data_IF_272602750511
#
_entry.id   IF_272602750511
#
_cell.length_a   1.000
_cell.length_b   1.000
_cell.length_c   1.000
_cell.angle_alpha   90.00
_cell.angle_beta   90.00
_cell.angle_gamma   90.00
#
_symmetry.space_group_name_H-M   'P 1'
#
loop_
_entity.id
_entity.type
_entity.pdbx_description
1 polymer ?
#
# COMPACT_ATOMS: atom_id res chain seq x y z
N UNK A 1 25.72 -34.07 -24.25
CA UNK A 1 26.71 -32.47 -24.59
C UNK A 1 26.85 -31.62 -23.06
N UNK A 2 27.87 -31.49 -22.33
CA UNK A 2 27.19 -30.46 -21.05
C UNK A 2 27.01 -29.26 -21.18
N UNK A 3 26.10 -28.86 -20.23
CA UNK A 3 25.61 -27.44 -20.02
C UNK A 3 26.43 -26.62 -20.05
N UNK A 4 26.53 -25.36 -20.47
CA UNK A 4 27.05 -24.25 -20.29
C UNK A 4 26.69 -22.54 -20.54
N UNK A 5 27.11 -21.62 -20.40
CA UNK A 5 26.68 -20.58 -19.94
C UNK A 5 27.19 -19.61 -20.68
N UNK A 6 26.08 -19.40 -22.19
CA UNK A 6 26.45 -18.84 -23.19
C UNK A 6 25.97 -17.59 -22.56
N UNK A 7 26.29 -16.56 -23.32
CA UNK A 7 25.82 -15.06 -23.38
C UNK A 7 23.86 -14.87 -23.31
N UNK A 8 23.73 -15.93 -24.29
CA UNK A 8 22.51 -15.75 -24.50
C UNK A 8 21.48 -16.38 -23.31
N UNK A 9 22.28 -16.96 -22.75
CA UNK A 9 21.70 -18.19 -21.38
C UNK A 9 21.86 -17.60 -20.11
N UNK A 10 22.95 -16.18 -20.18
CA UNK A 10 22.92 -15.42 -18.88
C UNK A 10 21.76 -14.08 -19.01
N UNK A 11 21.67 -13.72 -20.56
CA UNK A 11 21.12 -12.90 -21.00
C UNK A 11 19.38 -13.46 -20.55
N UNK A 12 18.99 -14.35 -21.00
CA UNK A 12 17.65 -15.11 -20.55
C UNK A 12 17.41 -15.22 -18.99
N UNK A 13 18.20 -15.95 -18.15
CA UNK A 13 18.12 -15.76 -16.81
C UNK A 13 18.04 -14.07 -15.92
N UNK A 14 18.55 -13.27 -16.92
CA UNK A 14 19.11 -12.16 -16.64
C UNK A 14 17.46 -11.64 -16.33
N UNK A 15 16.76 -11.35 -17.55
CA UNK A 15 15.48 -11.08 -18.23
C UNK A 15 14.00 -12.02 -17.21
N UNK A 16 14.72 -13.26 -16.95
CA UNK A 16 13.41 -13.87 -16.05
C UNK A 16 13.67 -14.24 -14.99
N UNK A 17 14.58 -13.72 -14.28
CA UNK A 17 15.18 -13.52 -12.63
C UNK A 17 13.82 -13.11 -11.75
N UNK A 18 13.39 -13.56 -10.98
CA UNK A 18 12.26 -12.97 -10.44
C UNK A 18 10.62 -12.54 -11.08
N UNK A 19 10.29 -13.28 -12.68
CA UNK A 19 8.95 -13.00 -13.12
C UNK A 19 8.77 -14.62 -13.15
N UNK A 20 9.48 -15.76 -13.53
CA UNK A 20 9.28 -16.90 -13.47
C UNK A 20 9.76 -17.64 -12.51
N UNK A 21 9.31 -19.09 -12.08
CA UNK A 21 9.63 -19.75 -11.44
C UNK A 21 11.25 -20.99 -11.49
N UNK A 22 11.92 -20.42 -10.54
CA UNK A 22 13.16 -21.06 -10.80
C UNK A 22 13.38 -22.71 -11.93
N UNK A 23 12.21 -23.40 -11.56
CA UNK A 23 11.67 -24.59 -12.67
C UNK A 23 11.88 -24.22 -13.96
N UNK A 24 11.11 -23.34 -14.01
CA UNK A 24 10.51 -22.66 -15.83
C UNK A 24 11.90 -22.36 -16.40
N UNK A 25 12.29 -21.65 -15.87
CA UNK A 25 13.76 -20.85 -16.53
C UNK A 25 14.79 -22.50 -16.42
N UNK A 26 15.04 -23.21 -15.65
CA UNK A 26 14.97 -24.63 -15.61
C UNK A 26 15.12 -25.35 -17.04
N UNK A 27 13.51 -25.18 -17.14
CA UNK A 27 12.56 -25.92 -18.10
C UNK A 27 13.04 -25.32 -19.76
N UNK A 28 13.01 -23.86 -19.94
CA UNK A 28 13.60 -23.25 -20.54
C UNK A 28 15.09 -22.81 -21.22
N UNK A 29 15.95 -23.23 -20.42
CA UNK A 29 17.60 -23.60 -20.61
C UNK A 29 17.78 -24.93 -20.75
N UNK A 30 17.07 -25.68 -20.43
CA UNK A 30 17.55 -27.35 -21.01
C UNK A 30 18.44 -27.56 -19.83
N UNK A 31 18.17 -27.61 -18.46
CA UNK A 31 19.11 -27.99 -17.67
C UNK A 31 18.32 -27.51 -16.41
N UNK A 32 18.85 -28.23 -14.95
CA UNK A 32 18.31 -28.27 -13.56
C UNK A 32 18.46 -27.07 -13.09
N UNK A 33 17.49 -27.23 -12.02
CA UNK A 33 17.18 -25.96 -11.08
C UNK A 33 18.55 -25.29 -9.85
N UNK A 34 19.48 -26.46 -9.66
CA UNK A 34 20.80 -26.43 -9.14
C UNK A 34 21.72 -25.42 -9.70
N UNK A 35 21.74 -25.71 -10.90
CA UNK A 35 22.53 -25.02 -12.13
C UNK A 35 22.02 -23.30 -12.30
N UNK A 36 21.04 -23.47 -12.24
CA UNK A 36 20.29 -21.58 -12.05
C UNK A 36 20.49 -20.78 -10.73
N UNK A 37 20.17 -21.83 -10.03
CA UNK A 37 20.76 -20.83 -8.30
C UNK A 37 22.16 -20.54 -8.30
N UNK A 38 23.06 -21.63 -8.24
CA UNK A 38 24.13 -21.58 -8.40
C UNK A 38 25.21 -19.87 -9.53
N UNK A 39 24.10 -20.15 -10.56
CA UNK A 39 24.74 -18.65 -11.44
C UNK A 39 24.25 -17.49 -11.09
N UNK A 40 22.84 -17.77 -11.00
CA UNK A 40 22.16 -16.59 -10.05
C UNK A 40 22.51 -15.99 -8.73
N UNK A 41 23.18 -16.45 -8.34
CA UNK A 41 23.90 -16.10 -6.93
C UNK A 41 25.22 -15.84 -7.43
N UNK A 42 25.73 -16.28 -8.22
CA UNK A 42 27.27 -15.95 -9.08
C UNK A 42 26.66 -14.05 -9.62
N UNK A 43 25.75 -13.92 -10.31
CA UNK A 43 25.13 -12.78 -10.96
C UNK A 43 24.74 -11.58 -9.51
N UNK A 44 24.38 -12.41 -8.47
CA UNK A 44 23.59 -11.45 -7.68
C UNK A 44 21.92 -11.02 -8.26
N UNK A 45 21.57 -11.94 -8.71
CA UNK A 45 20.14 -12.21 -9.17
C UNK A 45 19.08 -12.93 -7.88
N UNK A 46 17.97 -11.72 -7.90
CA UNK A 46 17.11 -12.42 -7.02
C UNK A 46 15.90 -13.36 -7.50
N UNK A 47 15.65 -14.85 -7.33
CA UNK A 47 14.95 -16.07 -8.17
C UNK A 47 13.64 -15.83 -7.51
N UNK A 48 13.30 -14.70 -6.06
CA UNK A 48 12.37 -14.81 -5.64
C UNK A 48 11.03 -13.82 -6.64
N UNK A 49 10.26 -14.86 -7.39
CA UNK A 49 9.14 -14.46 -7.83
C UNK A 49 8.22 -13.99 -6.70
N UNK A 50 8.11 -12.31 -7.23
CA UNK A 50 6.95 -11.73 -6.79
C UNK A 50 5.97 -12.07 -6.78
N UNK A 51 4.49 -12.13 -6.14
CA UNK A 51 3.21 -12.95 -7.00
C UNK A 51 2.18 -11.50 -6.44
N UNK A 52 3.16 -10.37 -7.65
CA UNK A 52 2.35 -9.08 -8.29
C UNK A 52 3.50 -8.59 -8.83
N UNK A 53 2.87 -8.25 -9.88
CA UNK A 53 3.59 -7.31 -11.13
C UNK A 53 3.73 -6.05 -10.75
N UNK A 54 4.45 -4.93 -11.54
CA UNK A 54 4.81 -3.59 -11.24
C UNK A 54 3.25 -2.26 -11.62
N UNK A 55 2.56 -3.88 -12.57
CA UNK A 55 0.91 -3.10 -12.85
C UNK A 55 0.36 -2.87 -11.84
N UNK A 56 -0.13 -4.27 -10.91
CA UNK A 56 -0.44 -4.52 -9.34
C UNK A 56 -0.55 -3.66 -8.76
N UNK A 57 0.71 -3.18 -8.65
CA UNK A 57 1.08 -2.00 -7.59
C UNK A 57 0.92 -0.89 -8.01
N UNK A 58 0.53 -0.64 -8.81
CA UNK A 58 0.18 1.08 -9.37
C UNK A 58 -1.63 1.25 -9.50
N UNK A 59 -2.44 -0.06 -9.57
CA UNK A 59 -3.61 -0.27 -9.75
C UNK A 59 -3.69 -0.34 -7.70
N UNK A 60 -3.49 -1.37 -7.28
CA UNK A 60 -3.38 -1.20 -6.05
C UNK A 60 -3.77 0.31 -5.58
N UNK A 61 -2.55 1.13 -5.59
CA UNK A 61 -2.64 2.53 -5.13
C UNK A 61 -3.35 3.41 -6.12
N UNK A 62 -3.78 3.10 -6.83
CA UNK A 62 -4.83 3.92 -7.98
C UNK A 62 -6.45 3.56 -7.59
N UNK A 63 -6.50 2.05 -7.14
CA UNK A 63 -7.41 1.81 -6.22
C UNK A 63 -7.76 2.61 -4.81
N UNK A 64 -6.95 2.30 -4.18
CA UNK A 64 -6.92 2.67 -2.82
C UNK A 64 -7.01 4.60 -2.42
N UNK A 65 -6.35 5.05 -3.54
CA UNK A 65 -6.54 6.92 -3.83
C UNK A 65 -7.58 6.78 -4.07
N UNK A 66 -8.70 6.14 -4.64
CA UNK A 66 -9.80 6.81 -4.87
C UNK A 66 -10.73 7.20 -3.92
N UNK A 67 -11.41 8.44 -4.09
CA UNK A 67 -12.65 9.27 -2.82
C UNK A 67 -13.45 7.58 -2.56
N UNK A 68 -14.05 6.98 -3.19
CA UNK A 68 -14.62 6.25 -2.84
C UNK A 68 -14.13 5.19 -1.33
N UNK A 69 -14.53 4.68 -0.49
CA UNK A 69 -13.96 4.17 0.88
C UNK A 69 -13.79 2.99 0.62
N UNK A 70 -12.74 2.15 -0.53
CA UNK A 70 -12.82 0.87 -0.94
C UNK A 70 -11.61 0.60 0.04
N UNK A 71 -12.35 -0.65 0.93
CA UNK A 71 -11.26 -1.49 1.64
C UNK A 71 -10.29 -2.37 0.74
N UNK A 72 -9.20 -2.70 1.93
CA UNK A 72 -8.06 -3.78 1.37
C UNK A 72 -8.61 -4.93 0.76
N UNK A 73 -9.99 -5.84 1.08
CA UNK A 73 -10.54 -6.68 0.79
C UNK A 73 -11.34 -6.73 -0.30
N UNK A 74 -11.97 -4.95 -1.08
CA UNK A 74 -12.21 -4.79 -2.43
C UNK A 74 -11.46 -4.59 -3.37
N UNK A 75 -10.43 -4.31 -2.80
CA UNK A 75 -8.85 -3.82 -3.68
C UNK A 75 -8.52 -5.09 -4.18
N UNK A 76 -8.25 -6.72 -3.22
CA UNK A 76 -8.01 -8.01 -3.33
C UNK A 76 -9.04 -8.41 -4.61
N UNK A 77 -10.31 -8.10 -4.51
CA UNK A 77 -11.09 -9.00 -4.98
C UNK A 77 -11.09 -8.01 -6.60
N UNK A 78 -10.81 -7.05 -6.43
CA UNK A 78 -10.65 -6.15 -8.31
C UNK A 78 -9.68 -6.33 -8.39
N UNK A 79 -8.21 -7.23 -8.24
CA UNK A 79 -6.92 -6.94 -8.60
C UNK A 79 -7.10 -8.52 -8.78
N UNK A 80 -7.57 -9.61 -8.42
CA UNK A 80 -7.08 -11.06 -8.50
C UNK A 80 -6.26 -11.01 -7.25
N UNK A 81 -5.52 -10.15 -6.68
CA UNK A 81 -4.28 -9.76 -5.16
C UNK A 81 -4.91 -10.73 -4.16
N UNK A 82 -3.91 -11.33 -3.26
CA UNK A 82 -4.34 -11.75 -1.66
C UNK A 82 -4.01 -10.42 -0.90
N UNK A 83 -5.38 -10.66 -0.13
CA UNK A 83 -5.32 -9.65 0.93
C UNK A 83 -4.52 -9.15 1.32
N UNK A 84 -3.04 -9.74 1.83
CA UNK A 84 -2.24 -9.51 2.16
C UNK A 84 -1.36 -8.89 1.47
N UNK A 85 -0.87 -9.43 0.05
CA UNK A 85 -0.32 -8.73 -0.75
C UNK A 85 -1.09 -7.49 -1.13
N UNK A 86 -1.94 -7.11 -1.17
CA UNK A 86 -2.14 -5.59 -1.46
C UNK A 86 -2.22 -4.92 0.16
N UNK A 87 -2.23 -5.54 1.35
CA UNK A 87 -1.76 -5.12 2.53
C UNK A 87 0.23 -4.66 2.30
N UNK A 88 0.84 -5.36 2.01
CA UNK A 88 2.37 -5.89 1.37
C UNK A 88 2.81 -4.85 0.83
N UNK A 89 2.13 -4.13 -0.69
CA UNK A 89 1.97 -3.07 -1.62
C UNK A 89 1.60 -1.93 -0.93
N UNK A 90 0.64 -1.22 0.07
CA UNK A 90 0.37 -0.25 0.49
C UNK A 90 0.96 0.36 1.46
N UNK A 91 1.63 -0.88 2.40
CA UNK A 91 1.91 -0.54 3.77
C UNK A 91 3.17 -0.74 3.67
N UNK A 92 3.77 -1.76 3.15
CA UNK A 92 5.38 -2.04 3.55
C UNK A 92 6.28 -1.25 2.49
N UNK A 93 6.05 -1.00 1.57
CA UNK A 93 6.80 -0.86 -0.47
C UNK A 93 7.05 1.04 0.27
N UNK A 94 7.77 1.09 0.76
CA UNK A 94 8.69 2.48 0.22
C UNK A 94 9.57 3.16 1.14
N UNK A 95 10.82 3.16 1.44
CA UNK A 95 12.16 4.06 1.72
C UNK A 95 12.39 4.61 0.72
N UNK A 96 12.33 4.41 -0.52
CA UNK A 96 12.93 5.08 -1.41
C UNK A 96 12.67 5.50 -2.95
N UNK A 97 11.53 5.77 -2.86
CA UNK A 97 10.77 6.75 -3.82
C UNK A 97 10.03 7.75 -3.25
N UNK A 98 10.17 8.80 -3.52
CA UNK A 98 9.81 10.16 -3.11
C UNK A 98 8.41 10.29 -3.55
N UNK A 99 7.46 9.80 -2.18
CA UNK A 99 6.46 9.53 -1.92
C UNK A 99 5.02 10.63 -2.47
N UNK A 100 4.49 10.11 -4.04
CA UNK A 100 3.75 10.74 -4.30
C UNK A 100 2.38 10.25 -3.36
N UNK A 101 2.24 9.75 -2.37
CA UNK A 101 1.51 9.13 -1.74
C UNK A 101 1.81 9.82 -0.27
N UNK A 102 1.16 10.09 0.75
CA UNK A 102 1.13 11.04 1.87
C UNK A 102 -0.21 9.82 2.81
N UNK A 103 0.80 9.15 3.66
CA UNK A 103 -0.52 8.59 5.01
C UNK A 103 -1.07 10.07 5.44
N UNK A 104 -2.24 9.64 5.61
CA UNK A 104 -3.50 10.52 6.20
C UNK A 104 -4.01 9.97 7.09
N UNK A 105 -4.38 10.30 8.21
CA UNK A 105 -4.94 9.87 9.67
C UNK A 105 -6.28 10.50 9.65
N UNK A 106 -7.21 10.14 9.91
CA UNK A 106 -8.99 9.99 10.21
C UNK A 106 -9.67 10.10 11.24
N UNK A 107 -10.34 10.71 11.76
CA UNK A 107 -10.97 10.01 12.57
C UNK A 107 -12.89 9.83 12.37
N UNK A 108 -12.97 8.64 12.88
CA UNK A 108 -14.47 8.24 12.43
C UNK A 108 -15.24 8.26 13.32
N UNK A 109 -16.13 8.41 13.34
CA UNK A 109 -17.22 9.12 14.60
C UNK A 109 -19.04 8.98 14.30
N UNK A 110 -19.51 8.79 14.84
CA UNK A 110 -21.22 8.95 14.82
C UNK A 110 -21.43 10.03 15.26
N UNK A 111 -22.07 11.44 15.12
CA UNK A 111 -22.61 12.37 15.38
C UNK A 111 -24.15 12.07 16.06
N UNK A 112 -24.19 12.83 17.33
CA UNK A 112 -25.03 12.71 18.15
C UNK A 112 -26.91 12.88 17.81
N UNK A 113 -27.13 13.10 16.11
CA UNK A 113 -28.21 12.84 15.34
C UNK A 113 -28.00 11.36 14.60
N UNK A 114 -26.83 10.50 14.64
CA UNK A 114 -26.86 9.29 14.16
C UNK A 114 -26.67 9.11 13.04
N UNK A 115 -25.84 10.83 12.45
CA UNK A 115 -24.69 10.49 11.21
C UNK A 115 -23.37 9.92 11.54
N UNK A 116 -22.90 9.47 10.56
CA UNK A 116 -21.57 8.94 10.53
C UNK A 116 -20.64 9.84 9.78
N UNK A 117 -19.92 10.03 10.30
CA UNK A 117 -19.26 11.33 9.36
C UNK A 117 -17.32 10.92 9.43
N UNK A 118 -16.89 11.48 8.71
CA UNK A 118 -15.23 10.97 8.54
C UNK A 118 -14.41 12.17 8.50
N UNK A 119 -13.82 12.63 9.04
CA UNK A 119 -12.52 13.79 9.13
C UNK A 119 -10.64 13.49 9.08
N UNK A 120 -10.56 14.26 8.32
CA UNK A 120 -9.07 14.30 8.33
C UNK A 120 -8.63 14.87 9.53
N UNK A 121 -7.54 13.94 10.65
CA UNK A 121 -7.12 14.78 11.53
C UNK A 121 -6.48 15.67 11.68
N UNK A 122 -5.56 16.35 10.36
CA UNK A 122 -4.86 17.20 10.21
C UNK A 122 -6.39 18.62 10.07
N UNK A 123 -7.20 18.18 10.19
CA UNK A 123 -8.26 19.43 10.19
C UNK A 123 -8.87 20.12 11.65
N UNK A 124 -8.76 19.15 12.40
CA UNK A 124 -8.98 19.29 13.59
C UNK A 124 -8.72 20.71 14.25
N UNK A 125 -9.03 21.04 14.68
CA UNK A 125 -8.75 22.30 16.30
C UNK A 125 -8.14 21.44 17.11
N UNK A 126 -6.83 21.64 17.18
CA UNK A 126 -6.42 20.89 18.39
C UNK A 126 -6.37 21.94 19.61
N UNK A 127 -6.45 23.60 19.44
CA UNK A 127 -6.42 24.27 20.37
C UNK A 127 -7.76 24.00 21.14
N UNK A 128 -9.40 23.86 20.34
CA UNK A 128 -10.22 23.45 21.25
C UNK A 128 -10.90 22.15 21.10
N UNK A 129 -10.00 21.28 20.69
CA UNK A 129 -9.93 19.90 21.19
C UNK A 129 -8.86 18.79 20.67
N UNK A 130 -8.28 19.23 22.13
CA UNK A 130 -6.66 18.96 22.76
C UNK A 130 -6.98 17.31 22.39
N UNK A 131 -5.38 16.76 21.79
CA UNK A 131 -5.90 15.52 21.44
C UNK A 131 -6.15 14.38 22.65
N UNK A 132 -5.87 14.72 23.43
CA UNK A 132 -5.92 14.01 24.75
C UNK A 132 -7.41 13.80 25.33
N UNK A 133 -8.30 14.19 24.69
CA UNK A 133 -9.79 14.46 24.49
C UNK A 133 -10.15 13.58 24.27
N UNK A 134 -9.58 13.04 22.84
CA UNK A 134 -10.00 12.21 21.72
C UNK A 134 -9.82 10.74 22.53
N UNK A 135 -9.34 10.48 23.48
CA UNK A 135 -8.77 9.19 24.08
C UNK A 135 -9.46 9.19 25.20
N UNK A 136 -9.84 7.64 25.59
CA UNK A 136 -11.07 7.21 26.84
C UNK A 136 -12.12 6.89 25.78
N UNK A 137 -12.87 6.31 27.26
CA UNK A 137 -14.18 5.70 27.31
C UNK A 137 -14.87 6.92 27.44
N UNK A 138 -15.76 7.97 26.78
CA UNK A 138 -16.60 8.62 26.95
C UNK A 138 -18.01 8.64 26.00
N UNK A 139 -19.09 9.00 26.93
CA UNK A 139 -21.06 8.63 25.92
C UNK A 139 -20.49 9.85 24.82
N UNK A 140 -19.69 11.01 24.73
CA UNK A 140 -19.92 12.17 23.93
C UNK A 140 -18.29 12.97 23.96
N UNK A 141 -17.78 13.20 22.71
CA UNK A 141 -16.77 14.29 22.26
C UNK A 141 -17.01 15.30 21.51
N UNK A 142 -16.52 16.05 22.29
CA UNK A 142 -16.82 17.91 21.39
C UNK A 142 -14.95 17.69 20.55
N UNK A 143 -15.67 17.56 18.90
CA UNK A 143 -14.52 17.90 17.77
C UNK A 143 -15.08 19.54 17.57
N UNK A 144 -13.49 19.82 17.17
CA UNK A 144 -13.71 21.01 16.40
C UNK A 144 -12.71 21.01 15.18
N UNK A 145 -13.32 21.57 14.23
CA UNK A 145 -12.34 21.28 12.67
C UNK A 145 -11.98 23.22 12.72
N UNK A 146 -10.82 23.13 12.11
CA UNK A 146 -9.77 24.55 11.65
C UNK A 146 -11.03 25.59 10.42
N UNK A 147 -11.90 25.25 10.10
CA UNK A 147 -12.93 26.01 9.75
C UNK A 147 -13.98 26.37 10.80
N UNK A 148 -13.94 26.29 11.81
CA UNK A 148 -15.46 26.72 12.82
C UNK A 148 -16.60 25.60 13.12
N UNK A 149 -16.53 24.19 12.17
CA UNK A 149 -17.18 23.62 12.11
C UNK A 149 -16.90 22.65 13.93
N UNK A 150 -18.32 22.22 14.44
CA UNK A 150 -18.58 21.72 15.96
C UNK A 150 -19.45 20.60 15.52
N UNK A 151 -18.54 19.16 15.49
CA UNK A 151 -19.11 18.36 16.48
C UNK A 151 -19.49 17.59 17.57
N UNK A 152 -20.60 17.19 17.90
CA UNK A 152 -20.79 16.05 19.31
C UNK A 152 -20.63 14.77 18.60
N UNK A 153 -19.79 14.08 18.86
CA UNK A 153 -19.36 13.00 18.74
C UNK A 153 -19.63 11.71 19.22
N UNK A 154 -19.58 10.12 18.62
CA UNK A 154 -19.24 9.00 19.73
C UNK A 154 -19.10 8.32 18.82
N UNK A 155 -18.68 7.07 19.61
CA UNK A 155 -18.04 5.84 18.76
C UNK A 155 -16.96 5.97 17.87
N UNK A 156 -15.98 7.12 18.96
CA UNK A 156 -14.69 6.97 18.25
C UNK A 156 -14.23 6.19 17.47
N UNK A 157 -13.68 6.69 16.29
CA UNK A 157 -12.79 5.19 15.47
C UNK A 157 -11.62 5.98 14.86
N UNK A 158 -10.33 5.76 15.36
CA UNK A 158 -9.29 6.19 14.35
C UNK A 158 -8.58 4.95 12.89
N UNK A 159 -8.91 5.80 11.63
CA UNK A 159 -8.28 4.99 11.06
C UNK A 159 -7.49 5.82 9.73
N UNK A 160 -6.12 5.08 9.53
CA UNK A 160 -5.23 5.65 8.56
C UNK A 160 -5.41 5.21 6.56
N UNK A 161 -5.34 5.95 6.31
CA UNK A 161 -5.34 6.17 4.96
C UNK A 161 -4.17 6.74 3.82
N UNK A 162 -3.75 5.73 2.91
CA UNK A 162 -2.34 6.32 2.17
C UNK A 162 -3.33 7.13 0.79
N UNK A 163 -2.87 8.21 0.81
CA UNK A 163 -3.64 8.90 -0.16
C UNK A 163 -2.43 9.33 -1.10
N UNK A 164 -2.91 9.69 -2.72
CA UNK A 164 -1.95 10.55 -3.44
C UNK A 164 -1.77 11.57 -2.99
N UNK A 165 -0.65 12.41 -2.84
CA UNK A 165 -0.37 13.54 -2.22
C UNK A 165 -0.74 14.74 -2.79
N UNK A 166 -1.92 15.10 -2.25
CA UNK A 166 -2.30 16.53 -2.47
C UNK A 166 -2.25 17.32 -2.85
N UNK A 167 -1.44 17.72 -4.41
CA UNK A 167 -1.06 19.35 -4.59
C UNK A 167 -1.39 20.01 -3.85
N UNK A 168 -1.00 20.52 -2.19
CA UNK A 168 -1.42 21.72 -2.23
C UNK A 168 -1.22 23.06 -3.11
N UNK A 169 -2.70 23.61 -3.69
CA UNK A 169 -2.82 24.25 -4.82
C UNK A 169 -2.46 25.63 -3.92
N UNK A 170 -1.54 26.45 -4.43
CA UNK A 170 -1.01 27.76 -4.12
C UNK A 170 -2.70 28.59 -4.14
N UNK A 171 -3.52 28.28 -3.08
CA UNK A 171 -4.25 29.34 -2.88
C UNK A 171 -2.89 31.33 -3.20
N UNK A 172 -3.68 31.65 -4.54
CA UNK A 172 -3.36 32.99 -5.40
C UNK A 172 -4.47 33.56 -4.76
#
# INVERSE_FOLDING_TARGET
MAFSWTKDRINYLRENAGKLRTREIAEGLGTNVTVIRNMAARLKLSLRVRGFTHEHVEEVHRLYGSPENITVRNIAIQTGLSPGIVSYILYSGRGTTSSSYERVEYIEFETTKGRKVRVEKALIDTTRTPPETLYGDKDAYDIWLQDGTRFMARNLHFSEQITARKSRGRLV
#
